data_IF_377759494675
#
_entry.id   IF_377759494675
#
_cell.length_a   1.000
_cell.length_b   1.000
_cell.length_c   1.000
_cell.angle_alpha   90.00
_cell.angle_beta   90.00
_cell.angle_gamma   90.00
#
_symmetry.space_group_name_H-M   'P 1'
#
loop_
_entity.id
_entity.type
_entity.pdbx_description
1 polymer ?
#
# COMPACT_ATOMS: atom_id res chain seq x y z
N UNK A 1 14.11 -23.88 24.08
CA UNK A 1 12.59 -22.78 24.10
C UNK A 1 12.94 -21.72 25.22
N UNK A 2 13.51 -20.64 25.32
CA UNK A 2 13.99 -19.37 25.84
C UNK A 2 13.13 -19.17 27.44
N UNK A 3 13.17 -19.83 28.55
CA UNK A 3 12.02 -19.36 29.48
C UNK A 3 12.56 -17.98 30.23
N UNK A 4 13.91 -17.35 29.37
CA UNK A 4 13.53 -15.77 29.44
C UNK A 4 12.49 -14.92 28.87
N UNK A 5 12.41 -15.41 27.77
CA UNK A 5 11.30 -14.61 26.93
C UNK A 5 10.18 -14.25 27.44
N UNK A 6 9.49 -14.80 28.64
CA UNK A 6 8.61 -14.77 28.98
C UNK A 6 8.74 -13.63 30.35
N UNK A 7 9.80 -13.25 30.78
CA UNK A 7 10.03 -12.89 32.06
C UNK A 7 10.39 -11.00 31.87
N UNK A 8 10.67 -10.78 30.30
CA UNK A 8 10.78 -9.74 29.55
C UNK A 8 9.20 -8.98 29.68
N UNK A 9 8.80 -7.60 30.18
CA UNK A 9 7.66 -6.43 30.03
C UNK A 9 7.80 -6.68 28.35
N UNK A 10 6.48 -6.89 27.26
CA UNK A 10 6.34 -6.41 25.96
C UNK A 10 6.90 -4.87 25.78
N UNK A 11 7.03 -4.45 24.38
CA UNK A 11 7.72 -3.30 24.28
C UNK A 11 7.29 -3.22 22.82
N UNK A 12 7.28 -1.85 22.08
CA UNK A 12 7.33 -1.86 20.67
C UNK A 12 7.57 -0.36 21.00
N UNK A 13 9.48 0.18 20.40
CA UNK A 13 9.67 1.21 20.23
C UNK A 13 9.73 1.31 18.64
N UNK A 14 9.49 3.03 19.05
CA UNK A 14 9.50 2.96 16.69
C UNK A 14 10.23 4.82 17.24
N UNK A 15 10.74 5.23 16.13
CA UNK A 15 11.28 6.21 15.43
C UNK A 15 11.19 6.86 14.55
N UNK A 16 10.91 8.04 13.91
CA UNK A 16 10.81 8.41 12.82
C UNK A 16 12.18 9.23 12.27
N UNK A 17 12.67 9.04 11.35
CA UNK A 17 14.16 10.02 11.26
C UNK A 17 14.97 10.01 10.55
N UNK A 18 15.91 10.51 9.69
CA UNK A 18 16.74 10.53 8.58
C UNK A 18 15.62 11.29 7.62
N UNK A 19 15.30 12.63 7.92
CA UNK A 19 14.54 13.24 6.44
C UNK A 19 15.45 13.38 5.13
N UNK A 20 15.42 12.65 4.00
CA UNK A 20 15.90 12.24 2.89
C UNK A 20 15.08 13.23 1.60
N UNK A 21 15.63 13.63 0.59
CA UNK A 21 15.57 13.54 -0.26
C UNK A 21 15.52 12.89 -1.40
N UNK A 22 14.23 12.50 -2.17
CA UNK A 22 14.44 11.28 -2.88
C UNK A 22 13.80 11.71 -4.31
N UNK A 23 14.89 11.39 -5.27
CA UNK A 23 14.52 11.56 -6.82
C UNK A 23 13.81 10.24 -7.16
N UNK A 24 12.71 10.24 -7.75
CA UNK A 24 12.33 9.26 -8.40
C UNK A 24 12.40 9.17 -9.69
N UNK A 25 11.85 9.94 -10.53
CA UNK A 25 12.65 10.64 -11.87
C UNK A 25 13.10 11.86 -12.25
N UNK A 26 12.77 12.15 -13.27
CA UNK A 26 13.92 13.76 -13.86
C UNK A 26 13.18 14.98 -13.19
N UNK A 27 11.31 14.56 -13.08
CA UNK A 27 10.62 15.53 -12.74
C UNK A 27 9.83 15.15 -10.97
N UNK A 28 10.09 14.26 -10.54
CA UNK A 28 9.33 14.05 -9.43
C UNK A 28 10.68 13.52 -8.07
N UNK A 29 10.87 14.26 -7.40
CA UNK A 29 11.02 14.34 -5.92
C UNK A 29 9.99 15.00 -4.46
N UNK A 30 10.67 13.86 -4.03
CA UNK A 30 9.85 13.85 -2.78
C UNK A 30 10.75 13.67 -1.34
N UNK A 31 10.47 13.89 -0.46
CA UNK A 31 10.40 13.72 1.09
C UNK A 31 10.15 12.37 1.13
N UNK A 32 11.38 11.42 1.81
CA UNK A 32 11.12 10.01 2.78
C UNK A 32 11.86 9.99 4.22
N UNK A 33 10.96 9.58 5.07
CA UNK A 33 11.65 9.12 6.41
C UNK A 33 12.04 7.97 6.74
N UNK A 34 13.07 7.73 7.22
CA UNK A 34 13.00 6.55 7.93
C UNK A 34 12.79 6.51 9.15
N UNK A 35 12.11 5.11 9.36
CA UNK A 35 11.07 4.44 10.23
C UNK A 35 11.85 3.14 10.69
N UNK A 36 12.21 3.27 12.08
CA UNK A 36 13.20 2.26 12.73
C UNK A 36 11.96 1.66 14.13
N UNK A 37 11.68 0.39 13.84
CA UNK A 37 10.58 -0.33 14.37
C UNK A 37 11.75 -1.18 15.22
N UNK A 38 12.07 -1.53 16.79
CA UNK A 38 12.63 -2.52 17.65
C UNK A 38 11.26 -3.06 18.70
N UNK A 39 11.11 -3.98 18.92
CA UNK A 39 9.85 -4.66 19.38
C UNK A 39 10.48 -6.27 20.01
N UNK A 40 10.29 -6.60 21.46
CA UNK A 40 10.00 -7.95 21.73
C UNK A 40 8.23 -8.34 21.41
N UNK A 41 7.51 -7.50 20.67
CA UNK A 41 6.08 -8.12 20.66
C UNK A 41 5.92 -9.59 19.86
N UNK A 42 4.84 -9.96 19.75
CA UNK A 42 4.63 -11.22 19.34
C UNK A 42 3.44 -10.68 17.85
N UNK A 43 3.25 -9.55 17.87
CA UNK A 43 2.59 -9.12 16.65
C UNK A 43 2.84 -8.40 15.47
N UNK A 44 4.65 -8.53 15.82
CA UNK A 44 5.60 -8.61 15.03
C UNK A 44 6.50 -9.43 13.88
N UNK A 45 6.55 -9.68 13.04
CA UNK A 45 7.36 -10.59 12.40
C UNK A 45 8.96 -10.31 12.20
N UNK A 46 9.67 -9.58 12.12
CA UNK A 46 10.82 -9.36 12.68
C UNK A 46 10.91 -8.20 13.91
N UNK A 47 11.42 -8.37 14.60
CA UNK A 47 12.21 -7.51 16.22
C UNK A 47 12.78 -6.90 15.84
N UNK A 48 13.56 -6.58 15.01
CA UNK A 48 13.62 -4.76 14.04
C UNK A 48 13.69 -4.91 12.75
N UNK A 49 13.11 -3.25 12.62
CA UNK A 49 13.16 -3.33 11.03
C UNK A 49 13.33 -1.94 10.64
N UNK A 50 13.26 -1.63 9.41
CA UNK A 50 14.30 -0.01 8.95
C UNK A 50 13.23 -0.03 7.55
N UNK A 51 12.72 0.93 7.66
CA UNK A 51 11.98 1.39 6.26
C UNK A 51 11.55 2.68 5.79
N UNK A 52 11.62 2.84 4.63
CA UNK A 52 11.84 4.49 3.92
C UNK A 52 10.16 4.76 3.49
N UNK A 53 9.64 5.49 4.12
CA UNK A 53 7.96 5.82 3.33
C UNK A 53 8.17 7.30 3.72
N UNK A 54 7.65 7.99 2.67
CA UNK A 54 6.71 9.52 1.89
C UNK A 54 5.85 9.29 3.00
N UNK A 55 5.26 11.02 3.26
CA UNK A 55 4.31 11.82 4.03
C UNK A 55 2.78 10.76 2.93
N UNK A 56 2.84 10.92 1.48
CA UNK A 56 1.47 10.38 0.92
C UNK A 56 1.64 8.64 1.35
N UNK A 57 2.19 8.11 1.58
CA UNK A 57 2.20 6.75 2.20
C UNK A 57 1.59 6.45 3.71
N UNK A 58 2.05 7.62 4.51
CA UNK A 58 1.28 7.75 5.54
C UNK A 58 -0.02 8.31 5.39
N UNK A 59 -0.69 8.78 4.68
CA UNK A 59 -1.64 9.12 4.40
C UNK A 59 -2.68 8.12 4.10
N UNK A 60 -2.34 7.56 3.08
CA UNK A 60 -2.66 6.29 2.48
C UNK A 60 -3.17 4.89 4.24
N UNK A 61 -1.59 5.08 4.36
CA UNK A 61 -1.90 4.07 5.66
C UNK A 61 -2.70 4.62 6.53
N UNK A 62 -3.45 6.06 7.25
CA UNK A 62 -4.36 6.55 7.93
C UNK A 62 -5.29 6.14 7.19
N UNK A 63 -5.67 6.37 6.21
CA UNK A 63 -6.74 6.04 5.56
C UNK A 63 -7.65 4.64 6.15
N UNK A 64 -6.48 3.56 4.96
CA UNK A 64 -6.88 2.38 5.41
C UNK A 64 -6.90 2.02 7.07
N UNK A 65 -6.38 2.39 8.21
CA UNK A 65 -6.79 2.03 9.43
C UNK A 65 -8.32 2.61 9.56
N UNK A 66 -8.57 3.70 9.36
CA UNK A 66 -9.78 4.70 9.49
C UNK A 66 -10.70 3.67 8.92
N UNK A 67 -10.79 3.14 7.92
CA UNK A 67 -11.87 2.41 7.31
C UNK A 67 -12.14 0.38 7.63
N UNK A 68 -10.90 0.15 8.98
CA UNK A 68 -10.89 -0.93 9.34
C UNK A 68 -11.15 -0.90 11.17
N UNK A 69 -11.29 0.26 11.43
CA UNK A 69 -11.55 0.58 13.05
C UNK A 69 -12.28 1.89 12.80
N UNK A 70 -13.64 1.81 12.77
CA UNK A 70 -14.21 2.67 12.44
C UNK A 70 -14.77 3.35 13.85
N UNK A 71 -14.50 3.16 14.75
CA UNK A 71 -15.00 3.38 16.43
C UNK A 71 -13.79 3.95 16.82
N UNK A 72 -12.29 3.96 16.29
CA UNK A 72 -11.29 4.57 16.75
C UNK A 72 -11.02 5.74 16.10
N UNK A 73 -10.89 6.83 16.69
CA UNK A 73 -10.20 8.32 16.28
C UNK A 73 -8.78 8.48 16.26
N UNK A 74 -8.31 8.35 14.96
CA UNK A 74 -6.87 7.96 14.24
C UNK A 74 -6.37 9.03 14.72
N UNK A 75 -5.40 9.52 15.35
CA UNK A 75 -5.03 11.36 15.42
C UNK A 75 -4.06 11.26 14.02
N UNK A 76 -4.68 12.88 13.64
CA UNK A 76 -3.96 13.70 12.84
C UNK A 76 -2.67 13.87 12.15
N UNK A 77 -2.67 13.61 10.82
CA UNK A 77 -1.45 13.42 10.16
C UNK A 77 -0.83 15.38 10.52
N UNK A 78 0.61 15.29 10.54
CA UNK A 78 0.93 16.51 10.26
C UNK A 78 0.07 17.14 9.09
N UNK A 79 0.22 18.84 8.44
CA UNK A 79 -0.57 19.07 7.87
C UNK A 79 0.43 18.94 6.28
N UNK A 80 -0.71 18.69 5.37
CA UNK A 80 0.14 18.25 3.78
C UNK A 80 0.70 20.33 3.63
N UNK A 81 2.03 20.19 3.36
CA UNK A 81 2.76 21.06 2.73
C UNK A 81 3.07 21.06 1.30
N UNK A 82 3.21 21.55 0.71
CA UNK A 82 3.23 21.08 -0.94
C UNK A 82 4.66 21.88 -1.17
N UNK A 83 5.22 22.96 -0.30
CA UNK A 83 6.14 23.43 -0.35
C UNK A 83 7.04 23.44 1.16
N UNK A 84 7.51 22.24 1.44
CA UNK A 84 8.07 22.02 2.34
C UNK A 84 9.50 21.71 1.66
N UNK A 85 10.74 21.84 1.73
CA UNK A 85 12.01 21.83 1.66
C UNK A 85 12.86 21.21 2.66
N UNK A 86 13.77 20.60 2.02
CA UNK A 86 15.18 19.90 3.41
C UNK A 86 15.67 21.31 4.14
N UNK A 87 15.29 22.33 3.27
CA UNK A 87 16.00 23.42 3.59
C UNK A 87 15.53 23.92 5.36
N UNK A 88 14.27 24.19 5.15
CA UNK A 88 13.38 24.39 6.74
C UNK A 88 13.51 23.23 7.12
N UNK A 89 14.22 23.50 8.10
CA UNK A 89 14.61 22.35 9.16
C UNK A 89 13.27 22.36 10.34
N UNK A 90 12.97 23.15 10.71
CA UNK A 90 11.76 23.44 11.69
C UNK A 90 10.45 22.37 11.16
N UNK A 91 10.08 23.15 9.85
CA UNK A 91 8.88 22.43 9.06
C UNK A 91 9.13 20.76 8.94
N UNK A 92 10.57 20.27 8.78
CA UNK A 92 11.00 19.09 8.87
C UNK A 92 10.91 18.27 9.87
N UNK A 93 11.29 18.72 10.98
CA UNK A 93 11.42 18.68 12.85
C UNK A 93 10.00 18.35 12.84
N UNK A 94 8.81 19.37 12.73
CA UNK A 94 7.70 19.09 13.34
C UNK A 94 7.08 18.50 12.40
N UNK A 95 7.27 18.10 11.20
CA UNK A 95 6.18 17.29 9.93
C UNK A 95 7.02 15.45 10.89
N UNK A 96 8.37 15.54 10.86
CA UNK A 96 9.03 14.03 11.61
C UNK A 96 7.89 13.83 13.00
N UNK A 97 8.49 14.78 13.84
CA UNK A 97 7.37 14.60 15.63
C UNK A 97 5.98 13.89 14.99
N UNK A 98 5.13 14.84 14.04
CA UNK A 98 4.07 14.37 14.17
C UNK A 98 3.45 13.17 13.10
N UNK A 99 4.41 12.75 12.31
CA UNK A 99 4.89 11.22 12.07
C UNK A 99 5.08 10.16 13.57
N UNK A 100 6.22 10.62 13.73
CA UNK A 100 6.32 9.59 14.95
C UNK A 100 5.10 9.81 16.26
N UNK A 101 4.33 10.54 16.51
CA UNK A 101 3.05 10.58 17.15
C UNK A 101 2.21 9.75 16.41
N UNK A 102 1.89 9.61 15.29
CA UNK A 102 0.90 8.89 14.90
C UNK A 102 1.24 7.60 14.67
N UNK A 103 2.48 6.91 14.28
CA UNK A 103 2.50 5.41 14.64
C UNK A 103 2.71 5.38 15.83
N UNK A 104 3.01 6.08 16.91
CA UNK A 104 3.17 5.69 18.36
C UNK A 104 1.84 5.28 19.23
N UNK A 105 0.83 5.98 18.66
CA UNK A 105 -0.58 5.96 18.43
C UNK A 105 -0.73 5.16 17.98
N UNK A 106 -0.80 4.37 17.10
CA UNK A 106 -1.50 3.40 15.94
C UNK A 106 -0.41 2.30 17.12
N UNK A 107 0.69 2.06 17.31
CA UNK A 107 0.91 0.74 17.59
C UNK A 107 0.79 0.40 19.08
N UNK A 108 0.14 1.70 19.98
CA UNK A 108 -0.49 1.39 21.15
C UNK A 108 -1.35 0.61 21.25
N UNK A 109 -2.75 0.53 20.31
CA UNK A 109 -3.99 0.40 20.20
C UNK A 109 -3.79 -1.29 19.00
N UNK A 110 -4.50 -2.33 20.29
CA UNK A 110 -3.83 -3.33 19.72
C UNK A 110 -5.02 -3.56 18.57
N UNK A 111 -6.34 -3.23 18.29
CA UNK A 111 -6.80 -3.28 16.93
C UNK A 111 -6.21 -2.82 15.53
N UNK A 112 -5.62 -2.28 15.91
CA UNK A 112 -4.72 -1.55 14.74
C UNK A 112 -3.95 -2.27 13.94
N UNK A 113 -3.28 -3.24 15.26
CA UNK A 113 -2.20 -4.08 15.07
C UNK A 113 -2.16 -5.12 14.23
N UNK A 114 -3.50 -5.44 14.47
CA UNK A 114 -4.52 -6.87 13.73
C UNK A 114 -4.04 -6.67 11.72
N UNK A 115 -4.00 -5.21 12.16
CA UNK A 115 -4.15 -4.73 10.04
C UNK A 115 -2.79 -5.13 9.58
N UNK A 116 -2.83 -6.35 8.52
CA UNK A 116 -1.45 -6.61 7.73
C UNK A 116 -0.76 -5.17 6.83
N UNK A 117 -1.64 -4.47 6.66
CA UNK A 117 -1.43 -3.18 6.15
C UNK A 117 -0.13 -2.18 6.74
N UNK A 118 -0.80 -2.11 7.99
CA UNK A 118 0.57 -1.48 9.17
C UNK A 118 1.71 -2.60 9.10
N UNK A 119 1.84 -3.72 9.27
CA UNK A 119 2.66 -4.82 9.03
C UNK A 119 3.28 -4.79 7.79
N UNK A 120 3.19 -4.61 6.46
CA UNK A 120 3.55 -4.12 5.24
C UNK A 120 4.31 -2.97 5.12
N UNK A 121 3.42 -1.66 5.85
CA UNK A 121 3.89 -0.45 5.79
C UNK A 121 5.08 -0.31 6.92
N UNK A 122 5.71 -0.87 8.10
CA UNK A 122 6.68 -1.01 8.54
C UNK A 122 7.79 -1.93 9.09
N UNK A 123 7.53 -2.95 7.57
CA UNK A 123 8.82 -4.24 7.94
C UNK A 123 8.54 -4.92 6.72
N UNK A 124 8.07 -4.37 5.29
CA UNK A 124 8.36 -4.63 4.00
C UNK A 124 8.74 -3.15 3.42
N UNK A 125 9.71 -3.01 2.31
CA UNK A 125 10.10 -2.74 1.11
C UNK A 125 8.69 -2.49 -0.34
N UNK A 126 7.41 -2.66 0.03
CA UNK A 126 6.74 -2.79 -0.64
C UNK A 126 5.74 -1.14 -1.07
N UNK A 127 5.61 -0.33 -2.39
CA UNK A 127 4.89 0.52 -2.33
C UNK A 127 3.56 0.21 -2.14
N UNK A 128 2.71 1.41 -1.98
CA UNK A 128 1.31 1.15 -1.80
C UNK A 128 0.62 0.02 -2.77
N UNK A 129 0.52 0.25 -3.90
CA UNK A 129 -0.29 -0.72 -4.86
C UNK A 129 0.36 -2.48 -4.73
N UNK A 130 1.43 -2.53 -4.07
CA UNK A 130 1.99 -3.44 -3.86
C UNK A 130 1.40 -4.41 -2.64
N UNK A 131 1.48 -3.47 -1.50
CA UNK A 131 0.88 -3.78 0.12
C UNK A 131 -0.75 -4.02 0.08
N UNK A 132 -1.21 -3.38 -0.60
CA UNK A 132 -2.97 -3.12 -1.10
C UNK A 132 -3.10 -4.87 -1.75
N UNK A 133 -2.78 -5.29 -2.71
CA UNK A 133 -2.63 -6.38 -3.17
C UNK A 133 -2.04 -7.46 -2.23
N UNK A 134 -1.42 -6.97 -1.70
CA UNK A 134 -0.90 -8.49 -0.71
C UNK A 134 -1.54 -8.55 0.32
N UNK A 135 -1.88 -7.55 1.12
CA UNK A 135 -3.42 -7.06 2.05
C UNK A 135 -4.81 -8.18 1.41
N UNK A 136 -4.74 -8.10 0.22
CA UNK A 136 -6.06 -8.56 -0.18
C UNK A 136 -5.63 -10.11 -1.18
N UNK A 137 -4.37 -10.94 -0.60
CA UNK A 137 -4.37 -11.89 -1.07
C UNK A 137 -3.96 -11.98 -2.77
N UNK A 138 -3.86 -10.92 -3.33
CA UNK A 138 -3.90 -10.39 -4.70
C UNK A 138 -2.28 -10.74 -5.21
N UNK A 139 -1.69 -11.42 -4.64
CA UNK A 139 -0.21 -11.51 -5.15
C UNK A 139 -0.10 -12.96 -5.08
N UNK A 140 1.30 -13.04 -5.79
CA UNK A 140 2.26 -14.81 -5.29
C UNK A 140 2.40 -15.10 -4.08
N UNK A 141 2.47 -13.80 -3.30
CA UNK A 141 3.59 -14.31 -2.15
C UNK A 141 2.77 -13.52 -1.10
N UNK A 142 2.47 -14.36 0.38
CA UNK A 142 2.12 -14.29 1.15
C UNK A 142 2.37 -12.43 2.57
N UNK A 143 1.80 -12.09 3.12
CA UNK A 143 2.61 -10.90 3.89
C UNK A 143 3.26 -11.39 4.64
N UNK A 144 3.60 -12.90 5.39
CA UNK A 144 5.09 -13.02 6.29
C UNK A 144 5.69 -13.45 5.30
N UNK A 145 5.76 -13.58 3.95
CA UNK A 145 6.59 -13.99 2.55
C UNK A 145 7.26 -12.62 2.45
N UNK A 146 6.46 -11.25 2.28
CA UNK A 146 6.72 -9.98 1.58
C UNK A 146 7.53 -9.33 2.77
N UNK A 147 7.45 -9.41 4.19
CA UNK A 147 8.40 -9.26 5.33
C UNK A 147 9.62 -9.88 5.27
N UNK A 148 9.60 -11.36 5.19
CA UNK A 148 10.86 -11.39 5.26
C UNK A 148 11.55 -11.69 4.49
N UNK A 149 11.35 -11.37 2.75
CA UNK A 149 12.31 -11.00 1.49
C UNK A 149 12.81 -9.62 1.50
N UNK A 150 12.12 -9.07 2.40
CA UNK A 150 12.76 -7.77 2.87
C UNK A 150 13.97 -7.49 3.69
N UNK A 151 15.18 -7.71 2.63
CA UNK A 151 16.61 -7.54 3.16
C UNK A 151 16.63 -6.85 4.87
N UNK A 152 17.28 -7.87 5.70
CA UNK A 152 18.40 -7.18 6.41
C UNK A 152 19.28 -5.90 6.08
N UNK A 153 19.58 -5.49 5.32
CA UNK A 153 20.64 -4.57 4.37
C UNK A 153 20.14 -3.14 3.75
N UNK A 154 19.88 -2.63 5.46
CA UNK A 154 19.92 -1.30 5.30
C UNK A 154 21.70 -0.64 5.09
N UNK A 155 22.51 -1.81 5.03
CA UNK A 155 24.13 -1.38 5.47
C UNK A 155 24.93 -2.27 4.24
N UNK A 156 24.67 -2.74 3.36
CA UNK A 156 25.59 -3.19 2.20
C UNK A 156 25.55 -2.79 0.94
N UNK A 157 26.97 -2.16 0.71
CA UNK A 157 27.09 -1.62 -0.82
C UNK A 157 26.70 -2.30 -1.82
N UNK A 158 26.04 -1.09 -3.00
CA UNK A 158 25.24 -1.55 -4.33
C UNK A 158 26.98 -1.00 -4.87
N UNK A 159 27.61 -2.69 -4.85
CA UNK A 159 28.51 -2.96 -6.10
C UNK A 159 28.20 -4.05 -6.40
N UNK A 160 27.97 -4.28 -7.48
CA UNK A 160 27.82 -5.35 -8.35
C UNK A 160 27.17 -6.84 -7.98
N UNK A 161 26.20 -7.33 -8.43
CA UNK A 161 25.88 -8.57 -9.03
C UNK A 161 24.29 -8.62 -9.91
N UNK A 162 24.84 -8.68 -11.20
CA UNK A 162 23.68 -9.04 -11.85
C UNK A 162 23.55 -10.48 -11.87
N UNK A 163 22.37 -10.49 -10.96
CA UNK A 163 21.10 -11.65 -11.25
C UNK A 163 19.75 -11.38 -11.58
N UNK A 164 19.62 -11.80 -12.75
CA UNK A 164 18.44 -11.44 -13.45
C UNK A 164 16.92 -11.54 -12.69
N UNK A 165 16.35 -11.07 -12.41
CA UNK A 165 14.70 -11.25 -12.36
C UNK A 165 13.92 -9.58 -13.43
N UNK A 166 13.41 -10.31 -14.21
CA UNK A 166 13.15 -9.48 -15.61
C UNK A 166 10.91 -10.06 -15.30
N UNK A 167 10.60 -9.61 -14.27
CA UNK A 167 9.07 -9.76 -14.21
C UNK A 167 8.20 -8.88 -15.59
N UNK A 168 8.56 -9.78 -16.62
CA UNK A 168 7.73 -9.32 -17.91
C UNK A 168 6.44 -9.65 -18.17
N UNK A 169 5.34 -9.20 -17.33
CA UNK A 169 3.64 -9.41 -17.51
C UNK A 169 3.21 -9.52 -19.10
N UNK A 170 4.05 -10.22 -19.79
CA UNK A 170 3.42 -10.80 -21.30
C UNK A 170 2.50 -11.39 -20.90
N UNK A 171 1.06 -10.37 -21.24
CA UNK A 171 -0.42 -11.07 -21.15
C UNK A 171 -0.33 -11.93 -22.66
N UNK A 172 -0.55 -14.02 -22.16
CA UNK A 172 -0.63 -14.44 -23.39
C UNK A 172 -1.86 -15.17 -23.46
N UNK A 173 -3.14 -14.97 -24.17
CA UNK A 173 -3.72 -15.06 -24.04
C UNK A 173 -3.82 -16.34 -24.44
N UNK A 174 -4.03 -17.87 -23.70
CA UNK A 174 -3.75 -19.02 -24.07
C UNK A 174 -5.37 -19.71 -24.28
N UNK A 175 -5.69 -19.91 -25.53
CA UNK A 175 -6.45 -20.87 -25.94
C UNK A 175 -6.60 -21.98 -25.74
N UNK A 176 -6.84 -23.02 -24.83
CA UNK A 176 -6.62 -24.69 -24.77
C UNK A 176 -7.31 -24.92 -25.76
N UNK A 177 -6.73 -26.10 -26.29
CA UNK A 177 -7.04 -26.90 -27.19
C UNK A 177 -6.88 -27.73 -26.84
N UNK A 178 -8.10 -29.03 -26.19
CA UNK A 178 -8.22 -30.87 -26.28
C UNK A 178 -9.22 -31.30 -27.17
N UNK A 179 -9.07 -32.39 -28.00
CA UNK A 179 -7.87 -33.20 -28.10
C UNK A 179 -8.68 -34.37 -28.10
N UNK A 180 -8.98 -34.94 -29.67
CA UNK A 180 -9.51 -36.20 -29.82
C UNK A 180 -10.80 -37.46 -28.88
N UNK A 181 -11.56 -37.83 -29.58
CA UNK A 181 -10.78 -38.86 -30.73
C UNK A 181 -12.79 -39.62 -31.10
N UNK A 182 -12.94 -40.13 -32.18
CA UNK A 182 -13.60 -41.71 -32.63
C UNK A 182 -14.74 -41.15 -32.84
N UNK A 183 -15.72 -41.27 -33.81
CA UNK A 183 -15.65 -41.98 -35.38
C UNK A 183 -16.88 -41.31 -36.04
N UNK A 184 -16.97 -41.03 -37.86
CA UNK A 184 -17.98 -40.80 -38.56
C UNK A 184 -18.58 -42.08 -38.70
N UNK A 185 -19.86 -42.05 -39.63
CA UNK A 185 -20.36 -40.88 -40.58
C UNK A 185 -22.08 -40.72 -40.45
N UNK A 186 -22.34 -39.93 -41.02
CA UNK A 186 -22.89 -39.25 -42.60
C UNK A 186 -22.98 -37.91 -42.87
N UNK A 187 -22.68 -37.83 -43.76
CA UNK A 187 -23.57 -36.27 -45.10
C UNK A 187 -24.38 -35.12 -44.36
N UNK A 188 -23.82 -34.35 -44.19
CA UNK A 188 -23.89 -33.09 -45.13
C UNK A 188 -25.15 -31.89 -44.65
N UNK A 189 -25.56 -31.31 -44.37
CA UNK A 189 -26.57 -30.61 -43.46
C UNK A 189 -26.11 -29.61 -43.03
N UNK A 190 -26.89 -28.66 -42.61
CA UNK A 190 -27.04 -27.00 -43.09
C UNK A 190 -27.33 -25.97 -41.93
N UNK A 191 -27.43 -24.80 -42.88
CA UNK A 191 -28.05 -23.58 -42.04
C UNK A 191 -28.82 -23.39 -40.40
N UNK A 192 -28.83 -22.40 -39.65
CA UNK A 192 -29.68 -21.51 -40.14
C UNK A 192 -29.52 -19.84 -39.06
N UNK A 193 -29.29 -18.75 -38.85
CA UNK A 193 -29.72 -17.99 -38.48
C UNK A 193 -30.03 -17.60 -36.59
N UNK A 194 -30.04 -16.97 -36.20
CA UNK A 194 -30.18 -15.17 -35.94
C UNK A 194 -31.17 -15.04 -35.02
N UNK A 195 -31.02 -15.12 -33.58
CA UNK A 195 -31.57 -13.84 -33.07
C UNK A 195 -31.46 -12.59 -31.97
N UNK A 196 -30.88 -11.96 -31.71
CA UNK A 196 -31.36 -10.96 -30.83
C UNK A 196 -31.26 -10.90 -29.24
N UNK A 197 -30.91 -9.86 -28.74
CA UNK A 197 -31.25 -8.60 -28.09
C UNK A 197 -30.24 -7.61 -27.26
N UNK A 198 -29.95 -6.83 -28.22
CA UNK A 198 -29.18 -5.18 -27.33
C UNK A 198 -30.16 -3.95 -27.11
N UNK A 199 -30.21 -4.15 -25.55
CA UNK A 199 -31.13 -2.56 -25.62
C UNK A 199 -30.17 -1.41 -24.69
N UNK A 200 -30.09 -0.63 -25.17
CA UNK A 200 -29.36 1.29 -24.57
C UNK A 200 -31.01 1.50 -24.35
N UNK A 201 -30.66 2.76 -23.39
CA UNK A 201 -30.76 3.92 -23.90
C UNK A 201 -29.84 5.37 -23.33
N UNK A 202 -29.80 6.51 -24.34
CA UNK A 202 -28.87 7.47 -24.27
C UNK A 202 -30.03 8.48 -23.59
N UNK A 203 -29.40 9.64 -22.92
CA UNK A 203 -29.63 11.07 -23.17
C UNK A 203 -31.11 11.30 -22.53
N UNK A 204 -31.42 12.31 -22.02
CA UNK A 204 -31.91 13.69 -21.80
C UNK A 204 -31.35 14.62 -20.49
N UNK A 205 -30.88 16.30 -21.62
CA UNK A 205 -30.20 17.07 -20.48
C UNK A 205 -31.59 17.69 -20.70
N UNK A 206 -31.54 18.74 -19.87
CA UNK A 206 -32.32 20.16 -19.64
C UNK A 206 -31.61 20.77 -18.49
N UNK A 207 -31.25 21.93 -18.82
CA UNK A 207 -30.58 23.50 -18.33
C UNK A 207 -31.82 24.14 -18.33
N UNK A 208 -32.37 25.13 -16.80
CA UNK A 208 -32.67 26.14 -17.04
C UNK A 208 -32.28 27.04 -15.62
N UNK A 209 -31.89 28.48 -15.73
CA UNK A 209 -31.47 29.21 -14.65
C UNK A 209 -32.38 29.95 -14.08
N UNK A 210 -31.66 30.86 -12.74
CA UNK A 210 -31.83 32.02 -12.33
C UNK A 210 -33.42 31.90 -11.44
N UNK A 211 -32.92 32.86 -10.43
CA UNK A 211 -32.76 34.44 -9.79
C UNK A 211 -32.69 34.56 -8.10
N UNK A 212 -31.81 35.16 -8.29
CA UNK A 212 -32.09 36.43 -7.35
C UNK A 212 -32.82 37.18 -7.52
N UNK A 213 -33.32 38.14 -6.41
CA UNK A 213 -33.17 39.68 -5.88
C UNK A 213 -33.21 39.90 -4.80
N UNK A 214 -32.29 41.03 -3.88
CA UNK A 214 -32.57 42.39 -3.37
C UNK A 214 -33.29 41.89 -2.02
N UNK A 215 -33.05 42.87 -0.91
CA UNK A 215 -32.27 43.74 -0.37
C UNK A 215 -32.54 43.71 1.20
N UNK A 216 -31.35 44.44 1.98
CA UNK A 216 -31.67 45.30 3.08
C UNK A 216 -32.20 45.04 4.47
N UNK A 217 -31.44 44.54 5.53
CA UNK A 217 -30.99 45.30 6.79
C UNK A 217 -30.13 44.95 7.61
#
# INVERSE_FOLDING_TARGET
>A
MDILDGLTTEFISICVRDPRLVRDDFWHTHIDYEIYVHTNSMCFRKKNSIVRRRYSEFVWLRHCLEQNALILQLPKLPPWNPFISLRNKDQVSHRMQGLQEFLEYVLHAPLLLSDSRLHLFLQSDLNIRRMERCARGKTRYTVAEAIQRTSSSGYVSRLEEKSSSCDSDYESSSSSGVGLSVDTPLRGSPLLFFESSNRVPELCSCLSQSKNPYSSS
#
